data_IF_942751977772
#
_entry.id   IF_942751977772
#
_cell.length_a   1.000
_cell.length_b   1.000
_cell.length_c   1.000
_cell.angle_alpha   90.00
_cell.angle_beta   90.00
_cell.angle_gamma   90.00
#
_symmetry.space_group_name_H-M   'P 1'
#
loop_
_entity.id
_entity.type
_entity.pdbx_description
1 polymer ?
#
# COMPACT_ATOMS: atom_id res chain seq x y z
N UNK A 1 -9.81 -19.85 -11.69
CA UNK A 1 -9.27 -21.54 -11.92
C UNK A 1 -7.80 -20.78 -11.67
N UNK A 2 -6.59 -21.13 -10.55
CA UNK A 2 -5.32 -20.80 -10.92
C UNK A 2 -4.76 -21.04 -11.78
N UNK A 3 -4.28 -19.53 -12.69
CA UNK A 3 -2.50 -20.01 -13.46
C UNK A 3 -1.54 -20.99 -13.18
N UNK A 4 -1.66 -21.35 -12.63
CA UNK A 4 -0.23 -22.20 -12.67
C UNK A 4 -0.90 -23.92 -11.65
N UNK A 5 -0.33 -25.23 -12.03
CA UNK A 5 -0.88 -26.22 -11.45
C UNK A 5 0.48 -26.25 -10.53
N UNK A 6 0.59 -27.49 -9.38
CA UNK A 6 1.94 -27.77 -8.58
C UNK A 6 2.97 -28.26 -10.08
N UNK A 7 2.51 -28.87 -10.63
CA UNK A 7 3.58 -29.71 -11.76
C UNK A 7 3.93 -28.67 -12.69
N UNK A 8 3.24 -27.61 -13.33
CA UNK A 8 3.40 -26.20 -14.11
C UNK A 8 4.73 -25.81 -13.15
N UNK A 9 4.59 -25.49 -12.27
CA UNK A 9 5.71 -24.57 -11.33
C UNK A 9 7.15 -25.60 -10.93
N UNK A 10 6.95 -26.78 -10.82
CA UNK A 10 7.77 -28.21 -10.66
C UNK A 10 8.90 -28.03 -11.94
N UNK A 11 8.03 -27.83 -13.12
CA UNK A 11 8.28 -28.19 -14.44
C UNK A 11 9.33 -26.46 -15.01
N UNK A 12 8.46 -25.53 -14.40
CA UNK A 12 9.22 -24.34 -14.83
C UNK A 12 10.58 -24.04 -13.57
N UNK A 13 10.63 -24.56 -12.45
CA UNK A 13 11.49 -24.69 -11.76
C UNK A 13 13.30 -25.25 -12.11
N UNK A 14 12.91 -26.66 -13.03
CA UNK A 14 13.68 -27.75 -13.87
C UNK A 14 14.53 -26.97 -14.79
N UNK A 15 13.31 -26.29 -15.88
CA UNK A 15 13.84 -25.91 -16.78
C UNK A 15 14.15 -24.96 -16.86
N UNK A 16 14.16 -24.01 -15.96
CA UNK A 16 15.03 -22.35 -15.25
C UNK A 16 16.60 -22.42 -14.35
N UNK A 17 16.57 -23.71 -14.20
CA UNK A 17 17.50 -24.12 -13.00
C UNK A 17 17.50 -23.18 -11.87
N UNK A 18 16.21 -23.13 -11.48
CA UNK A 18 15.90 -22.47 -10.26
C UNK A 18 16.50 -23.56 -8.95
N UNK A 19 17.33 -22.68 -7.92
CA UNK A 19 17.85 -24.11 -6.93
C UNK A 19 17.34 -23.56 -5.13
N UNK A 20 16.68 -22.17 -5.12
CA UNK A 20 16.57 -21.60 -4.61
C UNK A 20 15.12 -20.78 -4.29
N UNK A 21 13.79 -21.46 -3.69
CA UNK A 21 12.71 -20.42 -4.00
C UNK A 21 12.45 -19.75 -2.05
N UNK A 22 11.86 -18.27 -2.72
CA UNK A 22 11.71 -17.58 -1.28
C UNK A 22 10.18 -17.63 -1.34
N UNK A 23 9.80 -18.34 0.04
CA UNK A 23 8.00 -18.44 0.33
C UNK A 23 8.17 -16.96 1.01
N UNK A 24 7.57 -16.39 0.34
CA UNK A 24 7.24 -14.63 0.82
C UNK A 24 5.84 -14.44 1.98
N UNK A 25 5.76 -13.43 2.97
CA UNK A 25 4.59 -13.36 3.72
C UNK A 25 5.04 -11.64 3.87
N UNK A 26 3.60 -11.14 4.38
CA UNK A 26 4.11 -10.02 4.83
C UNK A 26 3.43 -9.87 6.03
N UNK A 27 4.19 -9.15 7.44
CA UNK A 27 3.85 -8.96 9.03
C UNK A 27 2.91 -7.80 9.01
N UNK A 28 2.28 -7.66 9.90
CA UNK A 28 0.98 -6.42 10.18
C UNK A 28 1.47 -5.54 9.79
N UNK A 29 2.86 -5.15 9.93
CA UNK A 29 3.62 -3.40 9.92
C UNK A 29 3.49 -3.13 8.29
N UNK A 30 3.23 -4.53 7.56
CA UNK A 30 3.69 -4.16 6.29
C UNK A 30 5.22 -4.62 6.01
N UNK A 31 5.71 -5.18 6.23
CA UNK A 31 7.26 -5.82 5.95
C UNK A 31 7.63 -6.77 5.96
N UNK A 32 7.98 -7.08 4.33
CA UNK A 32 8.11 -8.57 3.44
C UNK A 32 9.02 -9.41 4.51
N UNK A 33 8.47 -10.51 4.92
CA UNK A 33 9.37 -11.85 5.13
C UNK A 33 10.09 -12.98 4.51
N UNK A 34 10.76 -13.75 4.66
CA UNK A 34 10.46 -15.07 3.70
C UNK A 34 11.05 -15.69 4.57
N UNK A 35 10.99 -16.92 4.18
CA UNK A 35 11.78 -18.31 4.26
C UNK A 35 12.35 -19.00 3.21
N UNK A 36 13.48 -18.87 3.19
CA UNK A 36 14.19 -19.68 1.44
C UNK A 36 14.46 -21.36 1.82
N UNK A 37 14.28 -22.00 0.74
CA UNK A 37 14.21 -23.45 0.42
C UNK A 37 15.08 -23.82 -0.93
N UNK A 38 15.33 -24.99 -0.78
CA UNK A 38 15.80 -25.52 -1.85
C UNK A 38 15.39 -26.07 -2.48
N UNK A 39 15.57 -26.48 -4.09
CA UNK A 39 14.44 -27.11 -5.16
C UNK A 39 14.44 -28.68 -4.15
N UNK A 40 15.39 -29.11 -3.84
CA UNK A 40 14.56 -30.48 -3.13
C UNK A 40 13.53 -30.32 -2.21
N UNK A 41 13.17 -29.16 -1.33
CA UNK A 41 11.87 -28.96 -0.95
C UNK A 41 10.87 -28.06 -1.52
N UNK A 42 10.75 -28.03 -2.43
CA UNK A 42 9.53 -27.43 -3.36
C UNK A 42 8.28 -28.21 -3.22
N UNK A 43 8.57 -29.25 -3.52
CA UNK A 43 7.60 -30.03 -3.47
C UNK A 43 6.69 -30.40 -1.85
N UNK A 44 7.22 -30.41 -1.21
CA UNK A 44 6.60 -30.34 0.02
C UNK A 44 6.11 -28.85 0.55
N UNK A 45 6.64 -27.89 0.27
CA UNK A 45 5.67 -26.53 -0.05
C UNK A 45 5.07 -26.63 -0.49
N UNK A 46 4.44 -27.11 -1.47
CA UNK A 46 3.34 -26.78 -2.64
C UNK A 46 2.60 -27.61 -2.02
N UNK A 47 2.76 -29.24 -1.29
CA UNK A 47 2.07 -29.51 -0.31
C UNK A 47 1.25 -29.05 1.20
N UNK A 48 1.90 -27.63 1.13
CA UNK A 48 1.01 -26.45 2.03
C UNK A 48 2.09 -27.29 3.84
N UNK A 49 3.47 -27.93 3.22
CA UNK A 49 3.82 -28.44 4.77
C UNK A 49 5.34 -28.09 4.63
N UNK A 50 5.13 -26.61 5.05
CA UNK A 50 6.35 -25.77 5.52
C UNK A 50 6.10 -25.17 6.49
N UNK A 51 6.57 -25.52 7.38
CA UNK A 51 6.10 -25.27 8.71
C UNK A 51 7.51 -24.03 8.98
N UNK A 52 7.12 -23.14 10.07
CA UNK A 52 8.10 -21.62 10.59
C UNK A 52 7.89 -21.62 12.20
N UNK A 53 8.97 -21.35 12.68
CA UNK A 53 8.61 -20.35 13.87
C UNK A 53 7.71 -18.65 13.75
N UNK A 54 6.53 -18.75 14.04
CA UNK A 54 6.20 -17.63 14.29
C UNK A 54 6.16 -16.59 15.55
N UNK A 55 6.86 -16.90 16.43
CA UNK A 55 7.27 -16.39 17.67
C UNK A 55 7.80 -15.22 17.35
N UNK A 56 8.88 -14.99 16.79
CA UNK A 56 9.69 -14.07 16.55
C UNK A 56 9.19 -12.70 15.31
N UNK A 57 8.34 -13.08 15.09
CA UNK A 57 7.49 -11.92 13.85
C UNK A 57 6.30 -11.20 14.66
N UNK A 58 6.76 -10.11 14.93
CA UNK A 58 5.93 -8.46 15.52
C UNK A 58 4.60 -8.93 15.17
N UNK A 59 3.51 -9.26 16.34
CA UNK A 59 2.40 -9.14 15.94
C UNK A 59 1.68 -10.07 15.67
N UNK A 60 2.55 -11.48 15.71
CA UNK A 60 2.27 -12.63 15.20
C UNK A 60 1.54 -13.34 15.87
N UNK A 61 2.36 -14.38 16.90
CA UNK A 61 1.93 -15.53 18.18
C UNK A 61 3.15 -15.32 18.92
N UNK A 62 2.11 -16.11 20.24
CA UNK A 62 3.19 -15.93 21.50
C UNK A 62 4.35 -17.22 21.37
N UNK A 63 5.11 -17.76 22.35
CA UNK A 63 5.96 -18.75 22.37
C UNK A 63 5.16 -20.12 22.30
N UNK A 64 4.02 -19.92 22.81
CA UNK A 64 3.21 -21.31 23.48
C UNK A 64 2.69 -21.62 22.18
N UNK A 65 1.99 -20.84 21.04
CA UNK A 65 1.31 -21.19 19.81
C UNK A 65 2.50 -20.81 18.67
N UNK A 66 3.63 -21.34 18.47
CA UNK A 66 4.72 -20.67 18.06
C UNK A 66 4.56 -20.99 16.20
N UNK A 67 4.73 -22.74 16.09
CA UNK A 67 4.38 -23.42 14.77
C UNK A 67 3.27 -23.12 13.52
N UNK A 68 3.37 -22.63 13.05
CA UNK A 68 2.56 -21.95 11.71
C UNK A 68 3.01 -22.43 10.83
N UNK A 69 2.32 -22.60 9.34
CA UNK A 69 2.15 -22.79 7.96
C UNK A 69 2.04 -21.99 7.03
N UNK A 70 3.09 -21.91 6.23
CA UNK A 70 3.24 -21.20 4.54
C UNK A 70 2.49 -22.55 3.89
N UNK A 71 1.57 -21.41 3.44
CA UNK A 71 0.65 -22.26 1.91
C UNK A 71 0.87 -21.21 1.07
N UNK A 72 1.74 -21.55 -0.25
CA UNK A 72 2.16 -20.92 -1.34
C UNK A 72 0.38 -20.97 -2.40
N UNK A 73 0.85 -19.53 -2.24
CA UNK A 73 -0.37 -19.25 -4.03
C UNK A 73 0.23 -19.12 -4.86
N UNK A 74 0.20 -20.49 -5.88
CA UNK A 74 0.54 -21.09 -7.36
C UNK A 74 0.67 -19.75 -7.92
N UNK A 75 -0.32 -18.76 -8.37
CA UNK A 75 -0.55 -17.71 -8.81
C UNK A 75 0.68 -16.32 -9.23
N UNK A 76 1.15 -16.39 -7.67
CA UNK A 76 2.23 -15.36 -7.36
C UNK A 76 3.85 -16.36 -7.73
N UNK A 77 3.94 -17.56 -8.13
CA UNK A 77 5.34 -17.81 -8.18
C UNK A 77 5.67 -17.04 -9.72
N UNK A 78 7.11 -16.62 -9.30
CA UNK A 78 7.91 -15.63 -10.35
C UNK A 78 9.51 -15.79 -9.92
N UNK A 79 10.41 -16.02 -11.14
CA UNK A 79 11.52 -16.19 -11.49
C UNK A 79 12.04 -14.68 -11.53
N UNK A 80 13.02 -14.44 -10.32
CA UNK A 80 14.31 -13.02 -9.90
C UNK A 80 14.58 -12.64 -11.58
N UNK A 81 14.53 -12.11 -11.70
CA UNK A 81 14.73 -11.29 -13.13
C UNK A 81 16.32 -10.80 -13.36
N UNK A 82 16.37 -10.64 -11.45
CA UNK A 82 18.14 -9.58 -11.23
C UNK A 82 19.36 -10.86 -11.19
N UNK A 83 18.60 -12.07 -11.77
CA UNK A 83 20.05 -13.60 -11.32
C UNK A 83 19.84 -14.08 -12.81
N UNK A 84 19.29 -13.42 -13.45
CA UNK A 84 19.19 -14.37 -14.70
C UNK A 84 20.68 -15.08 -15.64
N UNK A 85 21.26 -14.39 -15.27
CA UNK A 85 22.80 -15.26 -15.35
C UNK A 85 23.78 -15.35 -14.65
N UNK A 86 23.14 -15.75 -13.43
CA UNK A 86 23.92 -16.76 -12.57
C UNK A 86 23.52 -18.50 -12.69
N UNK A 87 24.41 -19.54 -12.62
CA UNK A 87 23.57 -20.99 -13.01
C UNK A 87 23.13 -21.61 -12.09
N UNK A 88 22.35 -20.85 -10.79
CA UNK A 88 21.50 -21.10 -10.31
C UNK A 88 20.63 -19.69 -9.79
N UNK A 89 19.23 -20.26 -10.14
CA UNK A 89 18.14 -19.07 -10.30
C UNK A 89 17.73 -18.84 -8.91
N UNK A 90 17.22 -17.92 -8.74
CA UNK A 90 15.84 -17.68 -7.22
C UNK A 90 14.57 -17.00 -7.83
N UNK A 91 13.66 -18.50 -7.31
CA UNK A 91 12.59 -17.58 -7.75
C UNK A 91 11.37 -17.63 -6.26
N UNK A 92 10.38 -16.86 -6.47
CA UNK A 92 9.24 -17.16 -5.16
C UNK A 92 7.96 -17.75 -5.32
N UNK A 93 7.28 -17.74 -4.26
CA UNK A 93 6.13 -17.47 -4.38
C UNK A 93 5.86 -16.80 -3.03
N UNK A 94 4.68 -15.93 -3.03
CA UNK A 94 3.56 -15.27 -1.89
C UNK A 94 2.65 -16.73 -1.43
N UNK A 95 2.77 -16.12 0.13
CA UNK A 95 2.34 -17.41 0.70
C UNK A 95 1.39 -16.67 1.75
N UNK A 96 -0.08 -17.37 2.30
CA UNK A 96 -0.88 -17.04 3.42
C UNK A 96 -0.19 -18.15 4.28
N UNK A 97 -0.58 -17.23 5.56
CA UNK A 97 -0.31 -18.36 6.69
C UNK A 97 -1.42 -18.89 7.68
N UNK A 98 -1.14 -19.95 7.96
CA UNK A 98 -2.28 -20.87 8.55
C UNK A 98 -1.72 -21.27 10.18
N UNK A 99 -2.40 -21.57 10.83
CA UNK A 99 -2.31 -21.73 12.68
C UNK A 99 -1.22 -23.37 12.22
N UNK A 100 -0.68 -23.97 13.87
CA UNK A 100 -0.01 -25.24 13.61
C UNK A 100 -0.85 -26.45 13.39
N UNK A 101 -2.27 -25.80 13.27
CA UNK A 101 -3.24 -27.31 12.47
C UNK A 101 -2.98 -27.25 11.31
N UNK A 102 -2.01 -26.68 10.23
CA UNK A 102 -2.19 -26.60 8.96
C UNK A 102 -3.23 -26.37 7.89
N UNK A 103 -4.68 -25.95 8.91
CA UNK A 103 -5.81 -25.89 8.05
C UNK A 103 -6.74 -24.88 8.50
N UNK A 104 -6.13 -24.05 9.83
CA UNK A 104 -7.07 -23.06 10.08
C UNK A 104 -6.20 -21.62 9.48
N UNK A 105 -6.68 -20.97 8.33
CA UNK A 105 -6.24 -19.46 8.22
C UNK A 105 -5.99 -18.78 9.57
N UNK A 106 -4.69 -18.14 9.53
CA UNK A 106 -4.15 -17.37 10.71
C UNK A 106 -4.59 -15.37 10.66
N UNK A 107 -5.29 -15.42 11.58
CA UNK A 107 -6.18 -14.30 11.41
C UNK A 107 -5.14 -12.82 11.57
N UNK A 108 -4.20 -13.08 12.02
CA UNK A 108 -2.80 -12.41 11.95
C UNK A 108 -1.87 -12.07 10.72
N UNK A 109 -2.76 -12.86 10.04
CA UNK A 109 -1.91 -12.34 8.51
C UNK A 109 -2.61 -11.32 7.79
N UNK A 110 -2.12 -10.16 7.28
CA UNK A 110 -2.86 -9.28 6.31
C UNK A 110 -3.43 -9.92 5.27
N UNK A 111 -2.66 -10.53 4.18
CA UNK A 111 -3.16 -11.16 3.17
C UNK A 111 -4.43 -12.12 3.58
N UNK A 112 -4.73 -12.89 4.33
CA UNK A 112 -5.85 -13.20 4.98
C UNK A 112 -7.15 -12.48 5.73
N UNK A 113 -6.63 -11.37 6.09
CA UNK A 113 -7.84 -10.24 6.73
C UNK A 113 -8.32 -9.82 5.17
N UNK A 114 -7.44 -9.06 4.27
CA UNK A 114 -8.07 -9.00 3.09
C UNK A 114 -8.93 -9.67 2.03
N UNK A 115 -8.59 -11.27 2.40
CA UNK A 115 -9.20 -11.87 1.92
C UNK A 115 -10.18 -12.16 2.25
N UNK A 116 -11.10 -12.11 3.83
CA UNK A 116 -12.00 -12.15 4.21
C UNK A 116 -13.13 -11.03 3.64
N UNK A 117 -12.17 -10.21 3.32
CA UNK A 117 -13.61 -8.65 3.24
C UNK A 117 -13.73 -8.98 1.65
N UNK A 118 -13.07 -9.26 0.30
CA UNK A 118 -12.88 -10.03 -0.40
C UNK A 118 -14.29 -10.96 -0.71
N UNK A 119 -14.12 -11.93 0.06
CA UNK A 119 -15.41 -12.82 0.37
C UNK A 119 -16.76 -12.30 0.87
N UNK A 120 -16.57 -11.42 1.46
CA UNK A 120 -17.75 -10.34 1.64
C UNK A 120 -18.66 -9.90 0.39
N UNK A 121 -17.59 -9.17 -0.37
CA UNK A 121 -17.72 -8.16 -1.09
C UNK A 121 -18.31 -9.38 -2.42
N UNK A 122 -18.02 -10.62 -2.67
CA UNK A 122 -18.01 -11.36 -3.41
C UNK A 122 -19.54 -12.06 -3.13
N UNK A 123 -20.20 -12.20 -1.95
CA UNK A 123 -21.52 -12.50 -1.60
C UNK A 123 -22.36 -11.72 -1.67
N UNK A 124 -21.73 -10.07 -1.82
CA UNK A 124 -22.99 -8.73 -2.16
C UNK A 124 -22.92 -9.14 -3.92
N UNK A 125 -22.18 -10.31 -4.72
CA UNK A 125 -21.78 -10.09 -5.99
C UNK A 125 -21.10 -9.13 -6.53
N UNK A 126 -19.71 -8.33 -5.91
CA UNK A 126 -18.91 -7.73 -6.57
C UNK A 126 -17.47 -8.49 -6.24
N UNK A 127 -16.75 -7.99 -7.40
CA UNK A 127 -14.88 -8.14 -7.02
C UNK A 127 -14.60 -6.23 -7.02
N UNK A 128 -13.37 -6.53 -6.75
CA UNK A 128 -12.61 -5.14 -6.22
C UNK A 128 -11.47 -5.18 -7.01
N UNK A 129 -11.28 -3.71 -7.86
CA UNK A 129 -10.07 -3.69 -9.06
C UNK A 129 -9.54 -2.41 -7.64
N UNK A 130 -8.17 -2.27 -7.84
CA UNK A 130 -7.57 -1.37 -6.89
C UNK A 130 -5.70 -1.21 -8.47
N UNK A 131 -6.03 -0.07 -8.47
CA UNK A 131 -4.60 0.57 -8.85
C UNK A 131 -3.96 1.63 -8.29
N UNK A 132 -2.67 0.73 -7.53
CA UNK A 132 -1.78 2.11 -6.90
C UNK A 132 -0.74 3.13 -7.45
N UNK A 133 -0.51 4.27 -7.25
CA UNK A 133 0.20 4.72 -7.18
C UNK A 133 1.49 5.07 -6.86
N UNK A 134 2.68 4.56 -6.73
CA UNK A 134 3.79 4.66 -5.41
C UNK A 134 4.60 5.26 -5.76
N UNK A 135 4.74 6.65 -5.08
CA UNK A 135 6.27 6.97 -5.16
C UNK A 135 7.21 6.52 -4.49
N UNK A 136 8.27 7.10 -4.53
CA UNK A 136 9.34 6.39 -3.97
C UNK A 136 10.86 7.75 -3.98
N UNK A 137 11.30 7.98 -3.22
CA UNK A 137 13.17 8.68 -3.30
C UNK A 137 14.27 8.10 -3.62
N UNK A 138 14.98 8.22 -4.44
CA UNK A 138 15.99 7.85 -4.59
C UNK A 138 17.37 9.15 -4.10
N UNK A 139 18.58 8.32 -3.31
CA UNK A 139 19.23 8.99 -2.41
C UNK A 139 20.72 8.62 -2.75
N UNK A 140 21.34 8.95 -2.69
CA UNK A 140 23.17 8.60 -2.59
C UNK A 140 23.08 8.20 -1.73
N UNK A 141 24.49 7.34 -1.82
CA UNK A 141 25.21 7.02 -0.80
C UNK A 141 26.47 7.50 -0.29
N UNK A 142 26.94 7.53 1.06
CA UNK A 142 28.10 7.91 1.55
C UNK A 142 29.16 7.22 1.03
N UNK A 143 30.38 7.70 1.27
CA UNK A 143 31.78 6.52 1.35
C UNK A 143 31.38 5.09 1.75
N UNK A 144 30.51 5.08 2.83
CA UNK A 144 30.97 3.70 3.73
C UNK A 144 29.41 3.01 3.19
N UNK A 145 29.06 3.38 1.96
CA UNK A 145 27.55 3.23 1.48
C UNK A 145 26.10 3.11 2.43
N UNK A 146 26.38 3.91 3.48
CA UNK A 146 24.82 4.57 4.53
C UNK A 146 24.01 5.36 3.59
N UNK A 147 23.06 5.21 3.28
CA UNK A 147 21.77 6.15 2.67
C UNK A 147 22.20 7.84 3.32
N UNK A 148 22.15 8.74 2.49
CA UNK A 148 22.47 10.26 2.61
C UNK A 148 20.77 10.94 2.37
N UNK A 149 20.58 12.02 2.63
CA UNK A 149 19.77 13.00 2.11
C UNK A 149 19.85 13.45 0.91
N UNK A 150 21.11 13.15 0.39
CA UNK A 150 21.13 14.05 -0.78
C UNK A 150 20.62 13.68 -1.88
N UNK A 151 20.02 14.23 -2.90
CA UNK A 151 19.28 13.58 -4.36
C UNK A 151 20.63 13.68 -5.02
N UNK A 152 20.28 12.88 -5.83
CA UNK A 152 20.82 12.43 -7.16
C UNK A 152 21.01 14.02 -8.30
N UNK A 153 19.68 14.64 -8.66
CA UNK A 153 19.31 15.53 -9.16
C UNK A 153 18.98 16.54 -8.88
N UNK A 154 18.29 17.53 -9.81
CA UNK A 154 17.60 19.12 -9.02
C UNK A 154 16.39 18.69 -10.30
N UNK A 155 15.67 17.70 -10.52
CA UNK A 155 14.69 17.58 -11.39
C UNK A 155 13.51 18.03 -11.04
N UNK A 156 12.07 18.06 -11.70
CA UNK A 156 11.37 18.36 -11.44
C UNK A 156 10.08 17.28 -12.02
N UNK A 157 8.60 17.83 -12.46
CA UNK A 157 8.04 16.96 -12.59
C UNK A 157 7.82 16.79 -14.29
N UNK A 158 8.05 15.27 -14.75
CA UNK A 158 8.28 15.47 -15.95
C UNK A 158 9.56 15.46 -16.77
N UNK A 159 10.44 15.73 -15.62
CA UNK A 159 11.70 16.20 -16.39
C UNK A 159 12.37 14.67 -16.93
N UNK A 160 13.33 15.26 -17.41
CA UNK A 160 14.64 13.56 -18.32
C UNK A 160 15.59 14.13 -18.56
N UNK A 161 16.53 13.10 -18.53
CA UNK A 161 18.22 13.09 -18.82
C UNK A 161 18.74 14.30 -19.38
N UNK A 162 19.78 15.13 -19.24
CA UNK A 162 20.22 15.15 -18.47
C UNK A 162 20.11 15.57 -16.91
N UNK A 163 18.89 15.95 -16.62
CA UNK A 163 18.44 16.49 -15.44
C UNK A 163 18.17 15.73 -14.54
N UNK A 164 17.29 14.79 -14.87
CA UNK A 164 16.71 13.66 -14.18
C UNK A 164 18.18 12.28 -14.34
N UNK A 165 18.84 12.24 -12.95
CA UNK A 165 19.70 11.21 -13.18
C UNK A 165 19.12 10.10 -12.61
N UNK A 166 18.08 9.78 -12.47
CA UNK A 166 16.99 8.45 -11.71
C UNK A 166 16.56 7.85 -12.87
N UNK A 167 16.27 8.13 -14.16
CA UNK A 167 16.32 7.59 -15.67
C UNK A 167 16.28 6.45 -15.62
N UNK A 168 17.65 6.03 -15.85
CA UNK A 168 18.28 4.93 -15.93
C UNK A 168 18.12 3.70 -14.89
N UNK A 169 17.67 3.83 -14.08
CA UNK A 169 17.59 3.17 -12.49
C UNK A 169 15.81 2.64 -12.57
N UNK A 170 15.16 3.83 -12.92
CA UNK A 170 13.90 3.74 -13.10
C UNK A 170 13.73 2.75 -14.21
N UNK A 171 14.27 3.15 -15.77
CA UNK A 171 14.03 2.11 -16.60
C UNK A 171 14.59 0.51 -16.34
N UNK A 172 15.42 0.18 -15.38
CA UNK A 172 15.80 -0.91 -15.46
C UNK A 172 14.75 -1.92 -14.00
N UNK A 173 14.52 -0.61 -13.37
CA UNK A 173 12.88 -0.96 -12.28
C UNK A 173 11.53 -1.80 -13.41
N UNK A 174 11.69 -0.86 -14.45
CA UNK A 174 10.11 -0.76 -15.35
C UNK A 174 10.34 -2.17 -16.01
N UNK A 175 12.17 -2.54 -16.86
CA UNK A 175 12.03 -3.82 -17.25
C UNK A 175 11.97 -5.11 -16.43
N UNK A 176 12.77 -5.14 -15.48
CA UNK A 176 12.37 -5.97 -14.41
C UNK A 176 11.14 -6.36 -13.40
N UNK A 177 10.07 -5.34 -13.64
CA UNK A 177 8.94 -5.47 -13.16
C UNK A 177 8.06 -6.32 -14.19
N UNK A 178 8.45 -5.82 -16.09
CA UNK A 178 7.32 -6.68 -17.21
C UNK A 178 8.12 -8.31 -17.52
N UNK A 179 9.11 -7.94 -17.12
CA UNK A 179 9.93 -9.73 -16.52
C UNK A 179 9.26 -10.37 -15.57
N UNK A 180 8.42 -9.80 -14.52
CA UNK A 180 7.60 -10.38 -13.70
C UNK A 180 6.10 -10.43 -13.75
N UNK A 181 6.04 -9.79 -14.96
CA UNK A 181 4.44 -9.67 -15.52
C UNK A 181 3.56 -9.12 -15.13
N UNK A 182 4.11 -7.63 -14.98
CA UNK A 182 3.29 -6.27 -14.47
C UNK A 182 3.49 -5.44 -15.96
N UNK A 183 2.51 -4.83 -16.41
CA UNK A 183 2.18 -3.77 -17.58
C UNK A 183 2.44 -2.50 -16.65
N UNK A 184 3.29 -2.05 -17.32
CA UNK A 184 3.97 -0.54 -17.00
C UNK A 184 2.91 0.62 -17.96
N UNK A 185 2.97 1.19 -17.24
CA UNK A 185 1.54 2.71 -17.68
C UNK A 185 2.52 3.54 -17.67
N UNK A 186 3.45 4.03 -16.91
CA UNK A 186 3.66 5.28 -16.71
C UNK A 186 5.48 5.33 -15.83
N UNK A 187 6.16 5.77 -16.13
CA UNK A 187 7.19 6.18 -15.12
C UNK A 187 8.14 7.59 -15.45
N UNK A 188 8.04 8.30 -14.46
CA UNK A 188 8.46 9.58 -14.51
C UNK A 188 8.96 10.20 -13.39
N UNK A 189 9.91 11.06 -13.79
CA UNK A 189 10.69 11.89 -12.20
C UNK A 189 9.09 13.12 -11.79
N UNK A 190 8.91 13.15 -10.27
CA UNK A 190 8.09 13.03 -9.45
C UNK A 190 8.36 14.67 -9.34
N UNK A 191 7.60 15.86 -8.65
CA UNK A 191 7.94 17.02 -8.32
C UNK A 191 9.01 17.79 -7.30
N UNK A 192 9.11 16.66 -6.29
CA UNK A 192 10.38 17.03 -5.75
C UNK A 192 11.38 15.94 -6.42
N UNK A 193 13.07 16.75 -6.02
CA UNK A 193 14.06 16.31 -6.18
C UNK A 193 14.66 15.28 -5.67
N UNK A 194 14.98 14.36 -6.61
CA UNK A 194 15.13 12.96 -6.62
C UNK A 194 14.11 11.54 -6.10
N UNK A 195 12.42 12.64 -6.38
CA UNK A 195 11.28 11.71 -6.26
C UNK A 195 11.15 11.02 -7.43
N UNK A 196 10.50 9.56 -7.77
CA UNK A 196 10.09 8.90 -8.72
C UNK A 196 8.60 8.14 -8.59
N UNK A 197 7.77 8.21 -9.41
CA UNK A 197 6.90 7.82 -9.66
C UNK A 197 7.29 6.36 -10.70
N UNK A 198 6.67 5.50 -10.83
CA UNK A 198 5.80 4.09 -11.87
C UNK A 198 4.70 3.64 -11.50
N UNK A 199 4.09 3.94 -12.54
CA UNK A 199 2.57 3.71 -12.37
C UNK A 199 2.24 1.72 -13.20
N UNK A 200 1.71 1.14 -12.59
CA UNK A 200 1.24 -0.27 -13.59
C UNK A 200 -0.10 -0.73 -13.55
N UNK A 201 -0.49 -1.09 -14.59
CA UNK A 201 -1.89 -1.56 -14.68
C UNK A 201 -2.20 -1.94 -13.10
N UNK A 202 -3.73 -1.40 -12.99
CA UNK A 202 -4.90 -2.39 -11.88
C UNK A 202 -5.02 -3.57 -12.07
N UNK A 203 -5.18 -3.94 -11.30
CA UNK A 203 -5.46 -5.52 -10.88
C UNK A 203 -6.41 -5.71 -9.72
N UNK A 204 -7.29 -7.21 -9.76
CA UNK A 204 -8.18 -7.67 -8.92
C UNK A 204 -7.31 -7.19 -7.41
N UNK A 205 -7.78 -7.20 -6.52
CA UNK A 205 -7.24 -6.12 -5.05
C UNK A 205 -6.34 -7.31 -4.76
N UNK A 206 -6.08 -8.36 -4.26
CA UNK A 206 -5.02 -9.50 -3.44
C UNK A 206 -3.80 -9.48 -4.73
N UNK A 207 -4.12 -9.13 -6.02
CA UNK A 207 -2.94 -9.18 -6.74
C UNK A 207 -2.25 -7.70 -7.11
N UNK A 208 -2.86 -6.67 -6.29
CA UNK A 208 -2.43 -4.85 -6.33
C UNK A 208 -1.62 -5.04 -4.95
N UNK A 209 -2.14 -5.88 -4.33
CA UNK A 209 -1.96 -5.72 -2.73
C UNK A 209 -0.06 -6.59 -2.83
N UNK A 210 -0.21 -8.04 -3.11
CA UNK A 210 0.76 -8.59 -3.72
C UNK A 210 2.26 -7.66 -3.97
N UNK A 211 1.38 -6.65 -5.61
CA UNK A 211 1.97 -6.46 -6.40
C UNK A 211 2.81 -5.20 -5.63
N UNK A 212 2.10 -4.56 -4.91
CA UNK A 212 2.72 -3.28 -4.12
C UNK A 212 3.87 -3.49 -3.06
N UNK A 213 3.98 -4.96 -2.62
CA UNK A 213 4.91 -5.43 -1.91
C UNK A 213 6.03 -5.96 -2.80
N UNK A 214 6.10 -6.49 -4.09
CA UNK A 214 6.79 -6.98 -4.78
C UNK A 214 7.46 -5.52 -5.73
N UNK A 215 6.72 -4.40 -5.85
CA UNK A 215 7.14 -3.35 -6.66
C UNK A 215 8.24 -3.13 -6.00
N UNK A 216 8.00 -2.84 -4.25
CA UNK A 216 8.71 -2.11 -3.20
C UNK A 216 10.68 -3.05 -2.96
N UNK A 217 9.88 -4.37 -3.23
CA UNK A 217 11.22 -5.15 -3.20
C UNK A 217 11.97 -4.75 -4.55
N UNK A 218 11.79 -5.01 -5.17
CA UNK A 218 12.19 -4.40 -6.83
C UNK A 218 12.70 -3.30 -6.90
N UNK A 219 12.26 -1.68 -6.47
CA UNK A 219 13.03 -0.63 -6.32
C UNK A 219 14.02 -0.67 -5.46
N UNK A 220 13.93 -1.34 -4.38
CA UNK A 220 15.31 -1.40 -3.54
C UNK A 220 16.28 -1.98 -4.16
N UNK A 221 16.28 -3.19 -4.98
CA UNK A 221 16.94 -3.98 -5.41
C UNK A 221 17.43 -3.41 -6.63
N UNK A 222 16.74 -2.65 -7.16
CA UNK A 222 17.73 -2.01 -8.32
C UNK A 222 18.46 -0.58 -8.11
N UNK A 223 17.74 0.02 -7.01
CA UNK A 223 18.35 1.22 -6.93
C UNK A 223 19.52 0.70 -5.98
N UNK A 224 19.91 -0.25 -5.00
CA UNK A 224 21.19 -0.62 -4.76
C UNK A 224 22.04 -1.31 -5.94
N UNK A 225 21.76 -1.74 -7.27
CA UNK A 225 22.93 -2.05 -8.11
C UNK A 225 23.15 -0.71 -8.90
N UNK A 226 22.34 0.46 -8.84
CA UNK A 226 22.81 1.95 -9.12
C UNK A 226 23.79 2.54 -8.33
N UNK A 227 24.22 1.57 -7.26
CA UNK A 227 24.58 2.64 -6.07
C UNK A 227 23.53 3.65 -5.49
N UNK A 228 22.25 3.23 -5.49
CA UNK A 228 21.67 4.26 -4.88
C UNK A 228 20.62 3.64 -3.61
N UNK A 229 20.17 4.56 -3.01
CA UNK A 229 18.80 3.96 -1.80
C UNK A 229 17.73 5.10 -2.36
N UNK A 230 16.77 3.39 -2.01
CA UNK A 230 15.42 3.67 -2.43
C UNK A 230 15.11 3.91 -1.24
N UNK A 231 14.22 5.01 -1.32
CA UNK A 231 12.99 4.73 0.10
C UNK A 231 12.00 5.74 0.07
N UNK A 232 10.23 4.32 0.47
CA UNK A 232 9.01 4.99 0.44
C UNK A 232 8.64 5.53 1.69
N UNK A 233 9.94 6.33 2.17
CA UNK A 233 9.35 7.54 3.45
C UNK A 233 7.97 8.37 2.87
N UNK A 234 7.04 8.32 3.67
CA UNK A 234 6.45 9.62 3.16
C UNK A 234 6.92 11.24 3.11
N UNK A 235 7.67 11.64 3.79
CA UNK A 235 8.43 12.99 3.58
C UNK A 235 9.77 12.89 4.53
N UNK A 236 10.68 12.26 3.31
CA UNK A 236 12.27 12.74 3.41
C UNK A 236 13.03 13.98 4.16
N UNK A 237 12.53 14.60 3.84
CA UNK A 237 13.02 15.77 3.49
C UNK A 237 12.06 16.96 3.49
N UNK A 238 12.51 18.18 4.37
CA UNK A 238 11.68 19.14 5.17
C UNK A 238 11.64 20.30 3.74
N UNK A 239 10.00 21.26 3.32
CA UNK A 239 9.61 21.96 2.58
C UNK A 239 10.05 21.96 1.11
N UNK A 240 10.15 20.24 0.62
CA UNK A 240 9.83 20.06 -0.61
C UNK A 240 8.44 18.54 -0.40
N UNK A 241 8.10 18.36 -1.76
CA UNK A 241 6.53 17.31 -1.46
C UNK A 241 7.39 16.12 -0.82
N UNK A 242 6.18 15.05 -0.29
CA UNK A 242 6.60 13.77 0.32
C UNK A 242 5.88 12.84 -0.91
N UNK A 243 6.18 11.56 -0.38
CA UNK A 243 5.61 10.47 -1.65
C UNK A 243 4.48 9.94 -1.17
N UNK A 244 3.29 9.70 -1.70
CA UNK A 244 2.04 9.54 -1.80
C UNK A 244 1.64 7.96 -2.19
N UNK A 245 1.32 7.37 -1.92
CA UNK A 245 0.06 5.56 -2.95
C UNK A 245 -0.95 5.96 -3.12
N UNK A 246 -1.21 6.45 -3.91
CA UNK A 246 -2.67 7.27 -4.74
C UNK A 246 -3.49 5.84 -4.85
N UNK A 247 -4.52 5.20 -4.41
CA UNK A 247 -5.37 4.44 -4.33
C UNK A 247 -6.52 4.01 -5.16
N UNK A 248 -6.63 4.13 -6.54
CA UNK A 248 -7.12 4.36 -7.06
C UNK A 248 -8.41 3.07 -7.19
N UNK A 249 -9.30 3.00 -7.09
CA UNK A 249 -10.44 1.53 -6.53
C UNK A 249 -11.51 1.72 -7.67
N UNK A 250 -11.80 0.21 -8.33
CA UNK A 250 -13.47 0.09 -9.02
C UNK A 250 -13.92 -1.23 -8.58
N UNK A 251 -15.40 -0.92 -7.84
CA UNK A 251 -16.46 -2.84 -7.92
C UNK A 251 -16.84 -3.11 -9.17
N UNK A 252 -16.83 -4.31 -9.67
CA UNK A 252 -17.23 -4.92 -10.83
C UNK A 252 -18.20 -5.83 -10.39
N UNK A 253 -19.48 -6.11 -11.22
CA UNK A 253 -20.31 -7.41 -10.85
C UNK A 253 -19.65 -8.51 -11.18
N UNK A 254 -19.75 -9.60 -10.56
CA UNK A 254 -19.35 -10.86 -10.53
C UNK A 254 -19.75 -11.21 -11.45
N UNK A 255 -21.37 -11.41 -11.91
CA UNK A 255 -22.11 -12.11 -12.53
C UNK A 255 -21.76 -11.87 -14.60
N UNK A 256 -21.26 -10.21 -14.91
CA UNK A 256 -20.66 -10.06 -15.96
C UNK A 256 -19.74 -9.39 -16.21
N UNK A 257 -19.07 -9.16 -15.32
CA UNK A 257 -17.49 -8.02 -15.34
C UNK A 257 -17.91 -6.38 -15.18
N UNK A 258 -19.05 -5.66 -15.45
CA UNK A 258 -19.16 -4.80 -15.92
C UNK A 258 -18.63 -4.00 -14.48
N UNK A 259 -18.33 -2.88 -14.99
CA UNK A 259 -17.92 -1.76 -13.89
C UNK A 259 -19.54 -1.55 -13.17
N UNK A 260 -18.93 -1.44 -11.78
CA UNK A 260 -20.39 -1.04 -10.89
C UNK A 260 -20.38 0.24 -10.80
N UNK A 261 -19.29 0.98 -10.60
CA UNK A 261 -19.30 2.88 -10.62
C UNK A 261 -19.57 3.53 -11.62
N UNK A 262 -20.12 2.87 -13.01
CA UNK A 262 -20.49 3.43 -14.05
C UNK A 262 -21.70 3.53 -14.49
N UNK A 263 -22.34 4.87 -14.35
CA UNK A 263 -23.55 5.23 -14.50
C UNK A 263 -23.58 6.34 -15.78
N UNK A 264 -24.06 6.13 -16.74
CA UNK A 264 -23.94 6.56 -18.22
C UNK A 264 -25.37 8.27 -18.16
N UNK A 265 -26.01 7.57 -17.52
CA UNK A 265 -27.30 8.68 -17.03
C UNK A 265 -26.97 9.29 -15.60
N UNK A 266 -26.34 9.03 -14.66
CA UNK A 266 -25.62 9.49 -13.10
C UNK A 266 -25.30 10.52 -13.31
N UNK A 267 -25.18 11.04 -12.48
CA UNK A 267 -24.90 12.41 -12.03
C UNK A 267 -23.37 12.29 -12.63
N UNK A 268 -22.26 13.24 -13.37
CA UNK A 268 -21.03 12.61 -12.93
C UNK A 268 -20.42 11.87 -13.99
N UNK A 269 -21.48 10.95 -14.28
CA UNK A 269 -21.49 9.81 -14.96
C UNK A 269 -21.13 8.68 -13.67
N UNK A 270 -21.65 8.60 -12.50
CA UNK A 270 -21.39 7.72 -11.47
C UNK A 270 -22.67 6.87 -11.01
N UNK A 271 -22.75 5.80 -10.80
CA UNK A 271 -23.54 5.30 -10.08
C UNK A 271 -24.00 5.66 -8.64
N UNK A 272 -25.73 4.63 -8.38
CA UNK A 272 -25.60 4.88 -6.72
C UNK A 272 -24.84 4.16 -6.07
N UNK A 273 -24.07 3.13 -6.16
CA UNK A 273 -23.05 2.15 -5.85
C UNK A 273 -21.69 3.16 -5.61
N UNK A 274 -21.21 3.82 -6.53
CA UNK A 274 -20.06 4.48 -6.45
C UNK A 274 -20.19 6.13 -5.43
N UNK A 275 -21.88 6.32 -5.52
CA UNK A 275 -21.84 7.25 -4.40
C UNK A 275 -22.02 7.32 -2.81
N UNK A 276 -22.36 5.73 -3.05
CA UNK A 276 -22.22 4.79 -1.44
C UNK A 276 -20.76 4.44 -0.71
N UNK A 277 -19.78 4.27 -1.69
CA UNK A 277 -18.79 3.44 -1.38
C UNK A 277 -17.77 5.00 -1.24
N UNK A 278 -18.29 6.19 -1.82
CA UNK A 278 -17.10 6.84 -1.43
C UNK A 278 -17.97 8.01 -0.14
N UNK A 279 -18.89 7.86 0.26
CA UNK A 279 -19.66 7.98 1.70
C UNK A 279 -19.37 6.99 2.74
N UNK A 280 -19.17 5.69 2.27
CA UNK A 280 -18.55 4.62 3.42
C UNK A 280 -16.88 5.26 3.78
N UNK A 281 -15.96 5.31 2.30
CA UNK A 281 -14.91 5.96 3.02
C UNK A 281 -14.98 6.70 3.60
N UNK A 282 -15.52 7.91 3.39
CA UNK A 282 -15.62 8.97 4.05
C UNK A 282 -16.36 9.44 5.21
N UNK A 283 -17.13 8.18 5.76
CA UNK A 283 -17.10 8.08 7.00
C UNK A 283 -16.39 7.22 8.26
N UNK A 284 -15.64 6.52 7.41
CA UNK A 284 -14.30 5.88 8.30
C UNK A 284 -12.88 6.45 8.20
N UNK A 285 -12.73 7.14 7.28
CA UNK A 285 -11.28 7.55 6.88
C UNK A 285 -10.43 8.11 8.16
N UNK A 286 -11.22 8.69 8.94
CA UNK A 286 -10.44 9.24 10.35
C UNK A 286 -9.53 7.87 10.97
N UNK A 287 -10.28 6.99 11.15
CA UNK A 287 -9.85 5.45 11.61
C UNK A 287 -8.72 4.87 10.87
N UNK A 288 -9.32 4.68 9.32
CA UNK A 288 -8.36 3.94 8.43
C UNK A 288 -7.39 4.46 8.50
N UNK A 289 -6.75 6.39 8.67
CA UNK A 289 -5.83 6.75 8.22
C UNK A 289 -4.45 6.14 9.29
N UNK A 290 -4.79 5.26 10.24
CA UNK A 290 -3.74 5.15 11.27
C UNK A 290 -3.19 3.54 10.96
N UNK A 291 -3.79 3.41 9.52
CA UNK A 291 -3.42 1.95 8.75
C UNK A 291 -2.98 2.53 7.11
N UNK A 292 -3.15 3.65 6.79
CA UNK A 292 -2.84 4.12 5.33
C UNK A 292 -2.02 5.23 5.62
N UNK A 293 -1.81 5.39 6.61
CA UNK A 293 -0.64 6.57 7.24
C UNK A 293 -0.34 6.18 8.48
N UNK A 294 0.33 4.82 8.67
CA UNK A 294 0.96 3.80 9.49
C UNK A 294 2.41 4.82 10.15
N UNK A 295 2.85 5.88 9.88
CA UNK A 295 4.50 6.56 10.90
C UNK A 295 4.24 8.08 11.26
N UNK A 296 4.55 7.89 12.42
CA UNK A 296 4.92 9.57 12.77
C UNK A 296 5.47 10.71 11.77
N UNK A 297 5.63 9.83 10.34
CA UNK A 297 6.34 10.84 8.97
C UNK A 297 5.61 10.78 8.23
N UNK A 298 4.28 10.02 8.22
CA UNK A 298 3.56 10.44 7.57
C UNK A 298 2.33 11.33 7.82
N UNK A 299 2.33 11.88 9.07
CA UNK A 299 1.71 13.09 9.17
C UNK A 299 2.15 14.57 8.90
N UNK A 300 3.55 14.33 8.41
CA UNK A 300 4.60 15.62 8.15
C UNK A 300 4.42 15.35 6.51
N UNK A 301 3.78 14.62 5.43
CA UNK A 301 3.29 14.60 4.29
C UNK A 301 1.91 15.17 4.43
N UNK A 302 1.15 15.08 5.15
CA UNK A 302 -0.70 15.47 5.50
C UNK A 302 -0.88 16.82 5.89
N UNK A 303 -0.17 17.66 5.40
CA UNK A 303 -0.34 19.15 5.47
C UNK A 303 -0.30 20.40 4.15
N UNK A 304 -1.06 21.28 4.34
CA UNK A 304 -1.21 21.89 3.39
C UNK A 304 -0.47 22.69 2.62
N UNK A 305 -0.50 22.51 1.67
CA UNK A 305 0.65 23.24 0.71
C UNK A 305 1.68 22.44 -0.19
N UNK A 306 1.47 20.94 -0.02
CA UNK A 306 2.53 19.69 -0.46
C UNK A 306 2.02 18.97 -1.69
N UNK A 307 0.19 19.44 -2.21
CA UNK A 307 -0.47 18.36 -3.05
C UNK A 307 -0.44 17.29 -2.09
N UNK A 308 -0.44 17.31 -1.19
CA UNK A 308 -1.58 15.60 -0.02
C UNK A 308 -2.76 16.66 0.71
N UNK A 309 -3.79 15.61 0.62
CA UNK A 309 -4.95 15.97 1.09
C UNK A 309 -5.14 16.07 2.59
N UNK A 310 -5.51 17.46 3.19
CA UNK A 310 -5.82 17.08 4.63
C UNK A 310 -7.06 17.38 4.70
N UNK A 311 -8.14 17.77 4.52
CA UNK A 311 -9.20 17.89 4.67
C UNK A 311 -10.35 16.39 3.69
N UNK A 312 -11.05 16.52 4.74
CA UNK A 312 -12.54 15.44 4.24
C UNK A 312 -13.15 15.95 3.41
N UNK A 313 -12.85 16.26 1.73
CA UNK A 313 -13.41 16.58 0.67
C UNK A 313 -13.13 15.96 -0.50
N UNK A 314 -14.20 15.58 -1.30
CA UNK A 314 -14.07 14.69 -2.32
C UNK A 314 -14.43 15.83 -3.47
N UNK A 315 -14.36 15.65 -4.76
CA UNK A 315 -14.40 16.15 -6.15
C UNK A 315 -13.88 15.62 -7.13
N UNK A 316 -14.48 15.72 -8.56
CA UNK A 316 -13.95 15.67 -9.38
C UNK A 316 -13.13 16.57 -10.54
N UNK A 317 -13.44 17.71 -9.72
CA UNK A 317 -12.25 18.99 -10.46
C UNK A 317 -10.88 19.61 -9.51
N UNK A 318 -11.00 19.17 -8.27
CA UNK A 318 -10.24 19.50 -7.49
C UNK A 318 -9.41 18.32 -7.05
N UNK A 319 -7.81 18.57 -7.34
CA UNK A 319 -7.23 17.63 -7.26
C UNK A 319 -6.31 18.01 -5.43
N UNK A 320 -6.43 19.13 -4.68
CA UNK A 320 -6.42 18.29 -3.77
C UNK A 320 -7.31 18.02 -2.73
N UNK A 321 -8.37 17.49 -3.17
CA UNK A 321 -9.37 16.63 -2.36
C UNK A 321 -8.80 15.31 -1.70
N UNK A 322 -9.69 14.58 -0.67
CA UNK A 322 -9.21 13.35 -0.24
C UNK A 322 -9.74 12.53 -1.45
N UNK A 323 -10.74 12.27 -1.62
CA UNK A 323 -11.17 11.55 -2.45
C UNK A 323 -11.49 11.89 -3.80
N UNK A 324 -10.95 12.26 -4.94
CA UNK A 324 -10.94 12.43 -6.26
C UNK A 324 -12.12 11.30 -7.13
N UNK A 325 -12.24 11.72 -8.38
CA UNK A 325 -12.89 11.07 -9.46
C UNK A 325 -12.32 11.56 -10.66
N UNK A 326 -11.62 10.81 -11.39
CA UNK A 326 -10.59 11.08 -12.05
C UNK A 326 -11.82 10.88 -13.61
N UNK A 327 -11.40 11.38 -14.69
CA UNK A 327 -12.46 11.75 -15.81
C UNK A 327 -12.87 10.86 -16.62
N UNK A 328 -11.99 9.67 -16.47
CA UNK A 328 -12.13 8.62 -17.26
C UNK A 328 -13.82 7.95 -16.79
N UNK A 329 -14.58 7.35 -18.06
CA UNK A 329 -15.48 7.04 -17.54
C UNK A 329 -15.95 5.46 -18.27
N UNK A 330 -17.33 4.54 -17.81
CA UNK A 330 -17.08 2.82 -18.39
C UNK A 330 -16.29 2.45 -17.87
N UNK A 331 -15.19 1.59 -18.34
CA UNK A 331 -14.84 0.73 -18.23
C UNK A 331 -13.57 1.07 -16.94
N UNK A 332 -13.18 2.67 -16.74
CA UNK A 332 -12.41 2.95 -16.47
C UNK A 332 -13.18 3.89 -15.17
N UNK A 333 -13.94 3.94 -14.77
CA UNK A 333 -14.86 4.75 -13.66
C UNK A 333 -14.53 4.21 -12.72
N UNK A 334 -13.74 5.50 -11.54
CA UNK A 334 -13.21 5.23 -10.36
C UNK A 334 -13.08 6.19 -9.87
N UNK A 335 -12.75 5.36 -8.11
CA UNK A 335 -12.65 6.78 -7.31
C UNK A 335 -11.15 6.61 -7.12
N UNK A 336 -10.88 7.45 -6.60
CA UNK A 336 -8.89 7.65 -6.16
C UNK A 336 -9.19 8.15 -4.59
N UNK A 337 -8.41 7.90 -3.50
CA UNK A 337 -8.04 7.66 -2.40
C UNK A 337 -6.88 8.77 -2.34
N UNK A 338 -6.47 9.64 -2.03
CA UNK A 338 -5.15 10.57 -2.36
C UNK A 338 -4.63 10.26 -1.00
N UNK A 339 -5.10 10.49 0.28
CA UNK A 339 -4.22 10.32 1.49
C UNK A 339 -2.89 8.98 2.29
N UNK A 340 -3.51 7.56 1.43
CA UNK A 340 -2.51 6.69 2.06
C UNK A 340 -1.36 6.83 1.12
N UNK A 341 -0.08 6.20 1.76
CA UNK A 341 1.59 6.58 1.87
C UNK A 341 1.85 5.38 1.67
N UNK A 342 3.14 5.41 1.22
CA UNK A 342 3.97 3.82 0.87
C UNK A 342 4.23 2.73 2.01
N UNK A 343 4.24 3.62 3.04
CA UNK A 343 4.75 3.05 4.90
C UNK A 343 4.02 2.20 4.42
N UNK A 344 2.14 2.35 3.91
CA UNK A 344 1.20 1.56 5.09
C UNK A 344 1.05 -0.33 4.16
N UNK A 345 0.61 -0.97 4.99
CA UNK A 345 0.74 -2.23 4.70
C UNK A 345 -0.79 -2.65 3.50
N UNK A 346 -0.25 -2.47 2.25
CA UNK A 346 -1.25 -2.66 1.39
C UNK A 346 -2.54 -3.46 1.54
N UNK A 347 -2.40 -4.58 1.95
CA UNK A 347 -3.39 -5.63 2.67
C UNK A 347 -4.71 -5.08 3.60
N UNK A 348 -3.55 -4.29 4.81
CA UNK A 348 -4.76 -4.00 5.37
C UNK A 348 -5.69 -2.63 4.81
N UNK A 349 -4.89 -1.44 4.11
CA UNK A 349 -4.98 -0.74 3.66
C UNK A 349 -6.42 -0.92 3.14
N UNK A 350 -5.88 -1.68 2.06
CA UNK A 350 -7.10 -2.06 0.63
C UNK A 350 -8.30 -2.44 1.27
N UNK A 351 -8.06 -3.35 2.40
CA UNK A 351 -9.07 -4.25 3.42
C UNK A 351 -10.35 -3.25 3.82
N UNK A 352 -9.23 -2.45 4.63
CA UNK A 352 -10.23 -1.22 5.00
C UNK A 352 -11.12 -0.77 4.64
N UNK A 353 -10.66 0.17 2.84
CA UNK A 353 -11.16 0.81 2.23
C UNK A 353 -12.21 -0.22 1.43
N UNK A 354 -11.88 -1.45 1.03
CA UNK A 354 -13.44 -2.20 0.68
C UNK A 354 -14.14 -2.43 1.45
N UNK A 355 -13.85 -2.60 2.87
CA UNK A 355 -14.98 -2.68 4.00
C UNK A 355 -15.89 -1.35 4.04
N UNK A 356 -15.35 -0.51 4.38
CA UNK A 356 -15.99 0.96 4.49
C UNK A 356 -17.31 1.27 3.37
N UNK A 357 -16.23 1.06 1.94
CA UNK A 357 -17.15 1.29 0.60
C UNK A 357 -18.09 0.15 0.68
N UNK A 358 -18.30 -1.05 1.00
CA UNK A 358 -19.46 -1.64 1.55
C UNK A 358 -20.52 -1.50 2.60
N UNK A 359 -19.88 -1.08 3.80
CA UNK A 359 -20.01 -0.56 4.49
C UNK A 359 -21.29 0.52 4.43
N UNK A 360 -20.81 1.72 3.33
CA UNK A 360 -21.46 2.98 2.45
C UNK A 360 -22.61 2.33 2.05
N UNK A 361 -21.97 1.14 1.14
CA UNK A 361 -23.61 0.44 -0.22
C UNK A 361 -24.63 -0.48 1.31
N UNK A 362 -24.01 -1.04 1.94
CA UNK A 362 -25.22 -1.79 2.56
C UNK A 362 -26.04 -0.85 3.32
N UNK A 363 -25.32 0.25 4.02
CA UNK A 363 -26.12 0.92 4.88
C UNK A 363 -26.89 2.36 3.62
N UNK A 364 -26.70 2.32 2.44
CA UNK A 364 -27.35 3.58 1.58
C UNK A 364 -26.65 5.07 1.80
N UNK A 365 -25.46 4.96 2.07
CA UNK A 365 -24.83 6.36 2.76
C UNK A 365 -24.69 7.22 1.32
N UNK A 366 -24.78 8.60 1.55
CA UNK A 366 -24.98 9.66 1.05
C UNK A 366 -24.26 10.44 0.75
N UNK A 367 -22.86 10.70 0.24
CA UNK A 367 -21.82 11.37 0.66
C UNK A 367 -21.94 12.79 0.65
N UNK A 368 -21.41 13.82 1.24
CA UNK A 368 -22.10 15.86 1.38
C UNK A 368 -21.35 15.88 -0.06
N UNK A 369 -22.15 16.97 -0.26
CA UNK A 369 -21.96 17.69 -1.66
C UNK A 369 -20.51 18.27 -2.07
N UNK A 370 -19.72 17.56 -3.35
CA UNK A 370 -18.57 17.71 -3.99
C UNK A 370 -18.06 19.43 -3.52
N UNK A 371 -16.62 19.14 -2.89
CA UNK A 371 -16.41 20.48 -3.10
C UNK A 371 -14.82 20.79 -4.14
N UNK A 372 -15.41 21.71 -5.04
CA UNK A 372 -14.39 21.89 -6.44
C UNK A 372 -13.80 23.16 -6.32
N UNK A 373 -13.70 24.47 -4.94
CA UNK A 373 -12.79 24.78 -5.05
C UNK A 373 -11.79 24.55 -3.78
N UNK A 374 -10.59 25.65 -3.69
CA UNK A 374 -9.37 24.88 -3.27
C UNK A 374 -10.07 25.53 -1.52
N UNK A 375 -9.62 24.57 -0.55
CA UNK A 375 -10.07 24.92 0.08
C UNK A 375 -8.67 24.96 1.56
N UNK A 376 -7.70 25.14 0.93
CA UNK A 376 -6.86 25.32 1.67
C UNK A 376 -6.65 26.88 1.93
N UNK A 377 -7.17 27.86 1.35
CA UNK A 377 -7.20 28.83 1.67
C UNK A 377 -8.06 29.52 3.01
N UNK A 378 -8.99 28.76 3.09
CA UNK A 378 -10.27 28.95 4.60
C UNK A 378 -9.53 29.12 5.32
N UNK A 379 -9.84 30.14 6.39
CA UNK A 379 -9.73 29.66 8.26
C UNK A 379 -10.30 28.55 8.54
N UNK A 380 -10.14 28.52 9.90
CA UNK A 380 -10.65 27.61 10.76
C UNK A 380 -11.79 27.67 11.09
N UNK A 381 -12.78 28.97 10.79
CA UNK A 381 -13.78 29.49 10.75
C UNK A 381 -14.72 28.86 9.81
N UNK A 382 -14.31 29.17 8.48
CA UNK A 382 -14.69 28.92 7.47
C UNK A 382 -15.10 27.19 7.29
N UNK A 383 -14.14 26.61 7.49
CA UNK A 383 -14.19 25.04 7.26
C UNK A 383 -14.86 24.66 8.22
N UNK A 384 -14.94 25.19 9.41
CA UNK A 384 -16.62 24.83 10.10
C UNK A 384 -17.77 24.87 9.82
N UNK A 385 -17.93 25.92 9.12
CA UNK A 385 -19.17 26.59 8.59
C UNK A 385 -19.33 25.93 7.52
N UNK A 386 -18.19 25.36 6.78
CA UNK A 386 -18.86 24.76 5.65
C UNK A 386 -18.68 23.15 5.91
N UNK A 387 -19.42 22.66 7.07
CA UNK A 387 -18.66 21.45 7.38
C UNK A 387 -18.00 20.66 6.91
N UNK A 388 -16.75 21.23 7.04
CA UNK A 388 -15.24 20.63 6.69
C UNK A 388 -14.44 20.12 7.47
N UNK A 389 -14.11 18.89 7.69
CA UNK A 389 -13.62 17.95 8.91
C UNK A 389 -12.29 17.76 7.92
N UNK A 390 -11.29 17.17 9.00
CA UNK A 390 -9.51 17.39 8.73
C UNK A 390 -9.34 15.70 8.67
N UNK A 391 -8.59 15.30 7.71
CA UNK A 391 -8.05 14.07 8.32
C UNK A 391 -6.97 14.14 9.51
N UNK A 392 -6.71 12.95 10.88
CA UNK A 392 -5.64 13.26 12.05
C UNK A 392 -4.35 13.87 11.73
N UNK A 393 -3.91 14.48 12.52
CA UNK A 393 -2.97 15.94 12.56
C UNK A 393 -1.39 14.86 12.47
N UNK A 394 -1.84 14.05 13.22
CA UNK A 394 -0.63 13.27 13.98
C UNK A 394 -1.33 11.09 13.96
N UNK A 395 -0.18 10.80 14.44
CA UNK A 395 -0.21 9.18 14.99
C UNK A 395 -0.89 8.94 15.83
N UNK A 396 -1.21 10.00 16.78
CA UNK A 396 -1.82 9.62 17.76
C UNK A 396 -3.09 9.90 18.12
N UNK A 397 -3.70 11.03 16.82
CA UNK A 397 -4.96 11.69 16.63
C UNK A 397 -5.60 10.25 15.84
N UNK A 398 -4.69 9.52 14.91
CA UNK A 398 -5.42 8.87 14.27
C UNK A 398 -5.43 7.21 14.60
N UNK A 399 -4.18 6.84 15.59
CA UNK A 399 -4.66 5.94 16.84
C UNK A 399 -5.94 6.12 17.31
N UNK A 400 -6.15 7.31 17.92
CA UNK A 400 -7.63 7.95 18.64
C UNK A 400 -8.71 7.40 18.03
N UNK A 401 -8.66 7.99 16.70
CA UNK A 401 -10.23 8.01 15.90
C UNK A 401 -10.21 6.38 15.35
N UNK A 402 -9.02 5.50 15.19
CA UNK A 402 -9.25 3.33 15.03
C UNK A 402 -9.60 3.28 16.29
N UNK A 403 -9.34 3.71 17.34
CA UNK A 403 -10.11 3.05 18.38
C UNK A 403 -11.35 3.83 18.52
N UNK A 404 -11.85 4.88 18.32
CA UNK A 404 -12.85 5.47 18.80
C UNK A 404 -14.04 5.13 17.64
N UNK A 405 -13.63 4.03 16.08
CA UNK A 405 -14.49 3.60 15.26
C UNK A 405 -14.37 1.69 15.48
N UNK A 406 -15.88 1.37 15.77
CA UNK A 406 -15.59 -0.01 16.15
C UNK A 406 -15.96 -0.31 14.51
N UNK A 407 -16.01 -0.24 13.65
CA UNK A 407 -15.78 -0.57 12.40
C UNK A 407 -14.45 -1.18 12.00
N UNK A 408 -13.14 -0.81 12.55
CA UNK A 408 -12.25 -1.10 12.42
C UNK A 408 -11.54 -1.85 12.65
N UNK A 409 -12.13 -2.26 13.92
CA UNK A 409 -11.99 -2.90 14.96
C UNK A 409 -12.17 -4.87 14.48
N UNK A 410 -13.94 -4.70 14.01
CA UNK A 410 -14.69 -5.55 13.54
C UNK A 410 -14.08 -6.10 12.14
N UNK A 411 -13.48 -5.34 11.08
CA UNK A 411 -12.91 -5.29 9.80
C UNK A 411 -11.89 -6.33 9.98
N UNK A 412 -10.55 -5.89 10.76
CA UNK A 412 -9.66 -6.05 11.16
C UNK A 412 -9.58 -7.59 11.91
N UNK A 413 -10.37 -7.84 12.93
CA UNK A 413 -10.59 -8.85 14.08
C UNK A 413 -9.53 -8.64 15.17
N UNK A 414 -9.82 -8.44 16.32
CA UNK A 414 -9.09 -8.43 17.65
C UNK A 414 -7.74 -8.73 17.42
N UNK A 415 -7.10 -9.68 16.50
CA UNK A 415 -5.70 -10.01 16.83
C UNK A 415 -4.75 -8.86 16.15
N UNK A 416 -5.54 -8.53 14.68
CA UNK A 416 -4.43 -7.54 14.11
C UNK A 416 -4.56 -5.96 14.72
N UNK A 417 -6.22 -5.54 15.29
CA UNK A 417 -6.37 -4.52 15.89
C UNK A 417 -5.28 -4.28 16.90
N UNK A 418 -5.64 -4.98 17.80
CA UNK A 418 -5.22 -4.70 19.24
C UNK A 418 -3.69 -4.70 18.91
N UNK A 419 -2.77 -5.72 18.26
CA UNK A 419 -1.43 -5.91 18.53
C UNK A 419 -0.85 -4.56 17.04
N UNK A 420 -1.35 -4.64 16.59
CA UNK A 420 -1.13 -3.08 15.28
C UNK A 420 -1.14 -1.90 16.14
N UNK A 421 -2.34 -1.58 17.11
CA UNK A 421 -2.65 -0.30 18.15
C UNK A 421 -1.59 -0.44 18.72
N UNK A 422 -0.97 -1.41 19.54
CA UNK A 422 -0.14 -1.66 20.67
C UNK A 422 1.45 -1.06 19.98
N UNK A 423 1.61 -1.28 18.78
CA UNK A 423 2.68 -1.45 18.65
C UNK A 423 2.87 0.13 18.15
N UNK A 424 1.35 0.31 17.73
CA UNK A 424 1.60 1.66 16.96
C UNK A 424 1.50 3.04 18.24
N UNK A 425 1.30 2.93 18.93
CA UNK A 425 1.41 3.12 20.52
C UNK A 425 3.05 3.41 21.18
N UNK A 426 3.20 2.71 20.67
CA UNK A 426 4.98 2.16 21.45
C UNK A 426 5.75 3.33 20.39
N UNK A 427 5.15 3.38 19.12
CA UNK A 427 6.15 4.34 18.25
C UNK A 427 5.90 5.49 18.42
N UNK A 428 4.75 5.99 19.09
CA UNK A 428 4.16 7.37 19.24
C UNK A 428 4.57 7.60 20.54
N UNK A 429 4.73 6.84 21.51
CA UNK A 429 5.61 7.32 22.68
C UNK A 429 7.21 7.36 22.78
N UNK A 430 7.60 6.33 21.62
CA UNK A 430 9.02 6.79 21.42
C UNK A 430 9.59 7.67 20.71
N UNK A 431 8.40 8.26 19.93
CA UNK A 431 9.08 9.50 19.04
C UNK A 431 8.68 10.89 19.58
N UNK A 432 7.62 11.06 20.73
CA UNK A 432 6.76 12.13 21.52
C UNK A 432 8.44 12.39 22.43
N UNK A 433 8.97 11.55 22.94
CA UNK A 433 9.73 11.61 24.17
C UNK A 433 11.22 12.26 23.79
N UNK A 434 11.49 11.77 22.43
CA UNK A 434 13.25 12.28 21.65
C UNK A 434 12.93 13.43 21.37
N UNK A 435 13.96 14.57 21.78
CA UNK A 435 14.32 15.96 21.45
C UNK A 435 14.72 16.14 20.36
N UNK A 436 14.06 16.44 19.62
CA UNK A 436 14.64 16.91 17.74
C UNK A 436 15.96 18.01 17.87
N UNK A 437 16.57 18.06 16.87
CA UNK A 437 17.45 19.37 16.76
C UNK A 437 16.84 20.54 16.62
N UNK A 438 16.09 20.54 15.74
CA UNK A 438 15.07 21.84 16.10
C UNK A 438 15.03 22.21 16.88
N UNK A 439 14.05 21.45 18.25
CA UNK A 439 14.13 22.09 19.57
C UNK A 439 15.56 22.79 19.95
N UNK A 440 16.16 21.61 20.25
CA UNK A 440 17.70 22.22 20.50
C UNK A 440 18.24 23.59 19.80
N UNK A 441 18.01 24.14 18.32
CA UNK A 441 18.27 24.97 17.86
C UNK A 441 17.78 25.84 18.17
N UNK A 442 16.21 25.79 18.32
CA UNK A 442 15.39 26.94 18.92
C UNK A 442 15.41 27.43 20.08
N UNK A 443 15.26 26.22 20.93
CA UNK A 443 15.11 26.79 22.36
C UNK A 443 16.61 26.70 23.64
N UNK A 444 17.61 26.19 22.99
CA UNK A 444 18.89 25.84 24.00
C UNK A 444 19.20 27.27 24.61
N UNK A 445 19.20 28.24 23.32
CA UNK A 445 19.84 29.55 23.35
C UNK A 445 18.71 30.37 24.56
N UNK A 446 17.72 30.53 23.91
CA UNK A 446 16.66 31.06 24.46
C UNK A 446 15.83 31.12 26.21
N UNK A 447 16.44 29.68 26.41
CA UNK A 447 16.10 29.29 27.77
C UNK A 447 16.95 28.35 28.82
#
# INVERSE_FOLDING_TARGET
MSKYTKEDIIKSAQENNVEFIRLQFTDMFGIMKNVAITLSQLEKALDNDCMFDGSSIDGFVRIDESDMYLHPDYDTWTIFPWRKHQNAQTARLICSVYKSDNETPFLGDPRNVLQKVMDEAAEMGFGFNVGPECEFFLFKLDENGNPTLETGDEGGYFDLNPIDHGENCRRDICLALEDMGYTIEASHHEVAEGQHEIDFQFGDVMLSADRVMTFKHVVKTYAAKHGLHATFMPKPIYGINGSGMHTNMSLYYLKDGKNAFDDPNGEMGLSETAYNFIAGIMAHIRGIAAFSNPTVNSYKRLVPGYEAPSYLVWSASNRSCLVRIPAARGKGTRVELRCPDPTCNPYLEMALCLAAGLDGIKQKMTPASPIDYNVFGLSDEELKAAGIDCLPGSLKEAIDAAKADPFIKETLGDHVFNNYIEGKEKEWDEYRTKVSQWEIDKYMVLY
#
